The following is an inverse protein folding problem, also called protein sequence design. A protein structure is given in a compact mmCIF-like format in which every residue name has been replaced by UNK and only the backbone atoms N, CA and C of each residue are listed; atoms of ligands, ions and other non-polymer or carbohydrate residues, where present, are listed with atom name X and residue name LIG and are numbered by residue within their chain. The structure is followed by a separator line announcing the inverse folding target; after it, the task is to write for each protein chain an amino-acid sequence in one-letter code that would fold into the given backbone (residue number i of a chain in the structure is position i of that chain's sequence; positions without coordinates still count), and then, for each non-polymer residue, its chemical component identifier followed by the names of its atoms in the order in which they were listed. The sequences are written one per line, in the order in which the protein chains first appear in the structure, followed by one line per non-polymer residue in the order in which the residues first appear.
data_IF_583444994809
#
_entry.id   IF_583444994809
#
_cell.length_a   1.000
_cell.length_b   1.000
_cell.length_c   1.000
_cell.angle_alpha   90.00
_cell.angle_beta   90.00
_cell.angle_gamma   90.00
#
_symmetry.space_group_name_H-M   'P 1'
#
loop_
_entity.id
_entity.type
_entity.pdbx_description
1 polymer ?
#
# COMPACT_ATOMS: atom_id res chain seq x y z
N UNK A 1 6.79 14.44 -32.97
CA UNK A 1 7.95 14.43 -31.96
C UNK A 1 8.47 13.17 -32.36
N UNK A 2 9.72 13.08 -33.23
CA UNK A 2 10.69 12.27 -33.89
C UNK A 2 12.17 10.96 -33.40
N UNK A 3 12.19 11.65 -32.51
CA UNK A 3 13.30 10.95 -31.44
C UNK A 3 13.02 10.97 -30.37
N UNK A 4 13.59 10.31 -29.17
CA UNK A 4 13.06 9.91 -27.47
C UNK A 4 13.89 11.33 -27.03
N UNK A 5 14.40 12.18 -27.13
CA UNK A 5 15.30 13.55 -26.70
C UNK A 5 13.91 14.86 -27.09
N UNK A 6 13.46 14.41 -28.18
CA UNK A 6 11.98 15.49 -28.83
C UNK A 6 10.69 15.07 -27.83
N UNK A 7 11.11 14.13 -27.24
CA UNK A 7 9.66 13.77 -26.63
C UNK A 7 9.64 13.89 -25.38
N UNK A 8 11.18 13.65 -24.42
CA UNK A 8 11.60 13.68 -23.11
C UNK A 8 11.36 15.55 -23.28
N UNK A 9 12.24 16.27 -23.55
CA UNK A 9 11.84 17.37 -24.09
C UNK A 9 10.47 18.25 -23.89
N UNK A 10 9.25 17.70 -24.87
CA UNK A 10 7.95 18.07 -24.77
C UNK A 10 7.36 17.55 -23.36
N UNK A 11 7.80 16.19 -22.73
CA UNK A 11 7.45 16.16 -21.75
C UNK A 11 7.53 17.09 -20.60
N UNK A 12 8.88 17.64 -20.43
CA UNK A 12 9.90 18.96 -19.25
C UNK A 12 8.85 20.16 -19.56
N UNK A 13 8.44 20.20 -21.05
CA UNK A 13 7.53 21.51 -21.07
C UNK A 13 5.88 21.46 -20.50
N UNK A 14 5.34 20.26 -20.81
CA UNK A 14 4.56 19.86 -20.10
C UNK A 14 4.04 19.63 -18.60
N UNK A 15 5.02 19.29 -18.43
CA UNK A 15 5.15 19.74 -16.37
C UNK A 15 5.30 20.65 -15.87
N UNK A 16 6.18 22.08 -16.93
CA UNK A 16 6.13 23.68 -16.04
C UNK A 16 5.40 24.30 -16.37
N UNK A 17 4.08 23.55 -16.83
CA UNK A 17 3.33 24.27 -17.48
C UNK A 17 2.09 24.34 -15.96
N UNK A 18 1.62 25.98 -15.44
CA UNK A 18 0.66 25.92 -14.54
C UNK A 18 -0.42 25.01 -14.22
N UNK A 19 -0.59 24.41 -12.65
CA UNK A 19 -1.83 23.54 -12.80
C UNK A 19 -2.88 24.97 -12.52
N UNK A 20 -2.75 25.80 -12.21
CA UNK A 20 -4.11 26.68 -12.35
C UNK A 20 -4.00 27.55 -12.96
N UNK A 21 -4.42 26.40 -14.65
CA UNK A 21 -4.90 26.91 -15.59
C UNK A 21 -6.04 27.37 -16.24
N UNK A 22 -6.83 28.17 -16.54
CA UNK A 22 -8.31 28.23 -17.33
C UNK A 22 -8.82 26.88 -17.76
N UNK A 23 -9.88 26.98 -18.09
CA UNK A 23 -10.57 25.45 -18.71
C UNK A 23 -9.99 25.36 -20.01
N UNK A 24 -10.00 25.80 -20.61
CA UNK A 24 -9.19 25.91 -22.22
C UNK A 24 -7.50 25.55 -21.93
N UNK A 25 -6.70 26.36 -20.87
CA UNK A 25 -5.41 25.38 -20.70
C UNK A 25 -5.53 23.91 -20.06
N UNK A 26 -6.50 23.60 -19.41
CA UNK A 26 -6.32 22.34 -18.84
C UNK A 26 -7.11 21.27 -20.63
N UNK A 27 -8.13 21.93 -21.16
CA UNK A 27 -8.12 20.70 -22.22
C UNK A 27 -7.01 20.75 -23.30
N UNK A 28 -6.14 22.01 -23.68
CA UNK A 28 -4.84 21.50 -24.14
C UNK A 28 -3.90 21.12 -23.71
N UNK A 29 -3.72 20.95 -22.85
CA UNK A 29 -2.67 20.13 -21.63
C UNK A 29 -3.43 18.90 -22.27
N UNK A 30 -4.66 18.52 -21.74
CA UNK A 30 -4.44 16.79 -21.98
C UNK A 30 -4.80 16.62 -23.57
N UNK A 31 -5.11 17.19 -24.24
CA UNK A 31 -4.56 17.06 -25.66
C UNK A 31 -3.01 16.64 -25.91
N UNK A 32 -1.85 17.57 -25.54
CA UNK A 32 -0.79 17.97 -26.06
C UNK A 32 -0.14 16.51 -25.23
N UNK A 33 -0.64 16.09 -24.44
CA UNK A 33 -0.12 15.00 -23.18
C UNK A 33 -0.43 13.61 -24.36
N UNK A 34 -2.40 13.38 -24.87
CA UNK A 34 -2.21 12.36 -25.38
C UNK A 34 -1.24 12.10 -26.98
N UNK A 35 -0.84 13.38 -27.23
CA UNK A 35 0.27 13.94 -28.59
C UNK A 35 1.69 12.77 -28.14
N UNK A 36 1.81 13.32 -26.72
CA UNK A 36 3.15 12.76 -26.55
C UNK A 36 3.03 11.41 -26.34
N UNK A 37 1.97 10.90 -25.36
CA UNK A 37 1.65 9.40 -25.25
C UNK A 37 1.67 8.25 -27.00
N UNK A 38 1.27 9.00 -27.48
CA UNK A 38 1.17 8.44 -29.39
C UNK A 38 2.85 8.51 -29.83
N UNK A 39 3.85 9.47 -29.20
CA UNK A 39 4.67 9.50 -30.07
C UNK A 39 5.65 9.09 -29.64
N UNK A 40 5.08 8.85 -27.90
CA UNK A 40 6.66 7.65 -27.28
C UNK A 40 6.20 6.37 -27.41
N UNK A 41 4.76 5.46 -27.76
CA UNK A 41 4.36 4.67 -28.05
C UNK A 41 4.75 4.50 -29.63
N UNK A 42 5.11 5.06 -30.85
CA UNK A 42 5.25 5.25 -31.77
C UNK A 42 7.04 4.79 -32.05
N UNK A 43 8.10 5.41 -30.72
CA UNK A 43 9.10 5.21 -31.12
C UNK A 43 9.70 3.96 -30.99
N UNK A 44 8.46 3.21 -30.04
CA UNK A 44 8.41 2.04 -29.70
C UNK A 44 8.02 0.67 -30.29
N UNK A 45 7.26 1.20 -31.76
CA UNK A 45 6.90 0.69 -32.75
C UNK A 45 5.79 -0.38 -32.13
N UNK A 46 5.42 0.17 -31.51
CA UNK A 46 3.60 -0.13 -29.92
C UNK A 46 2.64 0.10 -31.48
N UNK A 47 2.35 0.75 -32.70
CA UNK A 47 1.59 1.06 -33.74
C UNK A 47 0.22 1.47 -32.90
N UNK A 48 0.57 3.00 -32.43
CA UNK A 48 -0.18 3.24 -31.75
C UNK A 48 -1.55 4.28 -32.49
N UNK A 49 -2.86 4.11 -32.11
CA UNK A 49 -3.65 5.12 -33.03
C UNK A 49 -3.99 6.42 -31.57
N UNK A 50 -4.09 7.34 -32.38
CA UNK A 50 -4.56 8.68 -31.40
C UNK A 50 -6.30 8.54 -31.45
N UNK A 51 -7.12 9.64 -30.53
CA UNK A 51 -8.02 9.60 -30.33
C UNK A 51 -9.24 9.02 -31.30
N UNK A 52 -10.36 8.21 -31.30
CA UNK A 52 -11.13 8.04 -31.71
C UNK A 52 -12.57 7.75 -31.51
N UNK A 53 -13.24 8.10 -31.70
CA UNK A 53 -14.93 7.84 -31.65
C UNK A 53 -15.24 6.50 -32.03
N UNK A 54 -15.81 5.48 -31.27
CA UNK A 54 -16.63 3.92 -31.85
C UNK A 54 -17.78 4.26 -32.86
N UNK A 55 -17.80 3.15 -33.51
CA UNK A 55 -18.94 3.26 -34.84
C UNK A 55 -20.39 3.91 -34.46
N UNK A 56 -20.52 3.89 -33.06
CA UNK A 56 -22.15 4.55 -32.54
C UNK A 56 -21.46 6.02 -32.27
N UNK A 57 -20.87 6.81 -32.12
CA UNK A 57 -20.46 8.22 -31.91
C UNK A 57 -20.83 8.30 -30.73
N UNK A 58 -20.83 6.91 -29.33
CA UNK A 58 -21.23 7.75 -27.97
C UNK A 58 -20.20 7.40 -27.04
N UNK A 59 -18.89 6.78 -27.62
CA UNK A 59 -17.72 6.67 -26.55
C UNK A 59 -16.58 7.39 -27.22
N UNK A 60 -16.29 7.84 -26.58
CA UNK A 60 -14.66 8.49 -27.09
C UNK A 60 -13.36 7.81 -26.38
N UNK A 61 -12.92 7.01 -26.96
CA UNK A 61 -10.96 6.49 -26.59
C UNK A 61 -10.25 7.20 -27.00
N UNK A 62 -9.39 7.61 -26.24
CA UNK A 62 -8.22 8.78 -25.84
C UNK A 62 -6.87 8.27 -26.80
N UNK A 63 -6.95 6.77 -26.79
CA UNK A 63 -6.07 6.50 -28.12
C UNK A 63 -6.33 4.72 -27.95
N UNK A 64 -5.57 4.14 -28.64
CA UNK A 64 -4.73 2.62 -28.35
C UNK A 64 -3.86 2.17 -28.56
N UNK A 65 -2.92 1.11 -28.89
CA UNK A 65 -1.84 0.60 -29.42
C UNK A 65 -1.79 -0.69 -29.43
N UNK A 66 -0.86 -1.60 -29.81
CA UNK A 66 -0.74 -2.82 -30.37
C UNK A 66 0.71 -3.56 -29.35
N UNK A 67 0.63 -4.57 -28.45
CA UNK A 67 1.60 -5.29 -28.18
C UNK A 67 1.66 -6.50 -27.74
N UNK A 68 2.59 -7.02 -28.93
CA UNK A 68 2.55 -8.70 -28.37
C UNK A 68 1.08 -9.22 -28.76
N UNK A 69 0.64 -9.27 -29.83
CA UNK A 69 -0.64 -9.78 -30.11
C UNK A 69 -1.83 -9.18 -29.30
N UNK A 70 -1.68 -8.41 -28.32
CA UNK A 70 -2.65 -7.68 -27.64
C UNK A 70 -3.34 -6.33 -28.13
N UNK A 71 -4.42 -5.82 -28.04
CA UNK A 71 -4.60 -4.16 -28.38
C UNK A 71 -4.91 -3.97 -26.92
N UNK A 72 -3.93 -2.69 -26.71
CA UNK A 72 -4.65 -1.65 -25.37
C UNK A 72 -4.83 -0.81 -25.78
N UNK A 73 -6.31 -0.28 -25.00
CA UNK A 73 -6.79 0.78 -24.98
C UNK A 73 -6.31 1.93 -24.24
N UNK A 74 -6.16 3.53 -23.98
CA UNK A 74 -5.93 4.01 -23.24
C UNK A 74 -7.01 5.42 -22.96
N UNK A 75 -6.85 5.60 -21.95
CA UNK A 75 -7.09 6.77 -21.32
C UNK A 75 -5.95 7.39 -20.72
N UNK A 76 -5.96 9.05 -20.40
CA UNK A 76 -4.97 9.66 -20.12
C UNK A 76 -5.48 11.40 -19.29
N UNK A 77 -5.55 11.15 -18.25
CA UNK A 77 -5.81 12.09 -17.13
C UNK A 77 -4.51 12.82 -16.95
N UNK A 78 -5.10 14.31 -17.12
CA UNK A 78 -3.81 15.24 -16.77
C UNK A 78 -4.59 16.36 -15.37
N UNK A 79 -5.35 16.10 -14.69
CA UNK A 79 -5.74 17.11 -13.42
C UNK A 79 -5.00 16.88 -12.23
N UNK A 80 -4.97 18.16 -11.63
CA UNK A 80 -4.55 18.58 -10.41
C UNK A 80 -5.22 17.63 -9.27
N UNK A 81 -6.06 17.18 -8.90
CA UNK A 81 -6.25 16.31 -7.38
C UNK A 81 -6.53 14.93 -7.97
N UNK A 82 -6.15 13.70 -7.30
CA UNK A 82 -5.96 12.04 -7.47
C UNK A 82 -7.69 11.85 -7.91
N UNK A 83 -7.43 10.92 -8.77
CA UNK A 83 -8.76 10.19 -9.39
C UNK A 83 -9.71 9.56 -8.46
N UNK A 84 -10.82 9.58 -8.79
CA UNK A 84 -11.87 8.37 -7.49
C UNK A 84 -12.19 7.10 -8.92
N UNK A 85 -12.60 5.86 -7.95
CA UNK A 85 -12.97 4.62 -8.49
C UNK A 85 -13.84 4.51 -9.83
N UNK A 86 -14.66 5.54 -9.47
CA UNK A 86 -15.76 5.77 -10.99
C UNK A 86 -15.16 6.53 -11.91
N UNK A 87 -14.06 6.70 -11.92
CA UNK A 87 -13.27 7.30 -13.05
C UNK A 87 -13.21 5.61 -13.94
N UNK A 88 -12.65 5.19 -13.02
CA UNK A 88 -11.57 4.09 -13.55
C UNK A 88 -13.03 2.68 -14.01
N UNK A 89 -13.80 2.59 -13.47
CA UNK A 89 -15.16 1.64 -13.74
C UNK A 89 -15.62 2.01 -14.95
N UNK A 90 -15.84 3.63 -14.97
CA UNK A 90 -16.40 4.24 -17.08
C UNK A 90 -15.28 3.53 -17.89
N UNK A 91 -13.54 3.87 -17.37
CA UNK A 91 -13.04 3.48 -18.37
C UNK A 91 -13.28 1.82 -18.81
N UNK A 92 -13.56 1.13 -17.70
CA UNK A 92 -13.57 -0.42 -17.56
C UNK A 92 -14.78 -0.24 -18.35
N UNK A 93 -15.77 0.09 -18.46
CA UNK A 93 -16.96 -0.52 -18.85
C UNK A 93 -16.63 -0.34 -20.50
N UNK A 94 -15.62 0.37 -21.33
CA UNK A 94 -15.81 0.73 -22.26
C UNK A 94 -14.18 -0.25 -22.97
N UNK A 95 -13.73 -0.90 -21.69
CA UNK A 95 -12.69 -2.26 -22.50
C UNK A 95 -13.47 -3.47 -22.28
N UNK A 96 -14.42 -3.56 -21.65
CA UNK A 96 -15.43 -4.87 -21.31
C UNK A 96 -15.98 -5.04 -22.74
N UNK A 97 -16.60 -4.20 -23.34
CA UNK A 97 -17.65 -3.43 -24.39
C UNK A 97 -16.46 -4.07 -25.68
N UNK A 98 -15.33 -4.25 -25.73
CA UNK A 98 -14.28 -4.65 -26.88
C UNK A 98 -14.23 -6.57 -26.77
N UNK A 99 -13.63 -6.65 -28.10
CA UNK A 99 -12.88 -7.74 -28.08
C UNK A 99 -12.23 -8.87 -26.88
N UNK A 100 -12.76 -9.78 -26.48
CA UNK A 100 -11.84 -10.73 -25.38
C UNK A 100 -10.66 -10.81 -25.66
N UNK A 101 -9.87 -10.32 -24.45
CA UNK A 101 -8.31 -10.20 -24.59
C UNK A 101 -7.83 -8.82 -24.34
N UNK A 102 -8.85 -8.08 -24.43
CA UNK A 102 -8.90 -6.28 -25.01
C UNK A 102 -8.38 -6.23 -24.14
N UNK A 103 -6.95 -5.34 -23.46
CA UNK A 103 -6.21 -4.94 -21.87
C UNK A 103 -6.62 -3.04 -22.17
N UNK A 104 -6.59 -2.87 -21.40
CA UNK A 104 -6.78 -1.23 -21.00
C UNK A 104 -5.63 -0.43 -20.36
N UNK A 105 -5.11 0.93 -20.97
CA UNK A 105 -3.91 1.28 -19.72
C UNK A 105 -4.81 2.72 -19.56
N UNK A 106 -4.66 3.50 -18.03
CA UNK A 106 -4.79 4.33 -17.88
C UNK A 106 -3.89 5.36 -17.06
N UNK A 107 -3.96 6.13 -17.41
CA UNK A 107 -2.52 6.87 -17.23
C UNK A 107 -3.15 8.57 -16.55
N UNK A 108 -2.53 8.52 -14.94
CA UNK A 108 -3.21 9.66 -14.58
C UNK A 108 -1.76 10.34 -13.50
N UNK A 109 -1.45 11.83 -14.07
CA UNK A 109 -0.25 12.33 -13.88
C UNK A 109 -1.23 12.54 -11.96
N UNK A 110 -2.09 13.21 -11.59
CA UNK A 110 -2.20 13.30 -10.38
C UNK A 110 -2.74 11.98 -9.43
N UNK A 111 -2.07 10.56 -10.13
CA UNK A 111 -2.15 9.50 -9.30
C UNK A 111 -3.75 9.26 -9.26
N UNK A 112 -4.15 8.34 -8.14
CA UNK A 112 -5.60 7.44 -7.78
C UNK A 112 -5.65 7.59 -6.48
N UNK A 113 -7.20 7.74 -5.96
CA UNK A 113 -7.17 7.37 -4.59
C UNK A 113 -7.04 5.96 -4.07
N UNK A 114 -7.20 6.35 -2.93
CA UNK A 114 -6.43 4.78 -2.01
C UNK A 114 -7.78 3.44 -2.69
N UNK A 115 -8.96 4.54 -1.93
CA UNK A 115 -10.36 3.80 -2.59
C UNK A 115 -10.08 3.15 -4.00
N UNK A 116 -9.84 4.22 -5.06
CA UNK A 116 -9.72 3.74 -6.44
C UNK A 116 -9.01 2.64 -6.84
N UNK A 117 -7.89 2.42 -6.34
CA UNK A 117 -6.85 0.82 -6.61
C UNK A 117 -7.59 -0.22 -5.95
N UNK A 118 -7.96 -0.38 -4.83
CA UNK A 118 -8.61 -1.69 -4.47
C UNK A 118 -9.97 -1.81 -4.60
N UNK A 119 -10.61 -0.50 -5.43
CA UNK A 119 -12.29 -0.66 -5.86
C UNK A 119 -11.64 -1.78 -7.63
N UNK A 120 -10.12 -1.71 -8.08
CA UNK A 120 -10.14 -2.82 -9.53
C UNK A 120 -9.78 -4.08 -8.92
N UNK A 121 -8.99 -4.36 -7.58
CA UNK A 121 -8.54 -5.78 -7.32
C UNK A 121 -9.66 -6.54 -6.61
N UNK A 122 -10.54 -5.73 -6.22
CA UNK A 122 -11.83 -6.64 -5.75
C UNK A 122 -13.00 -7.33 -6.60
N UNK A 123 -12.52 -8.78 -7.07
CA UNK A 123 -13.93 -10.14 -7.42
C UNK A 123 -14.20 -9.59 -8.57
N UNK A 124 -12.73 -9.02 -9.67
CA UNK A 124 -13.32 -8.96 -10.87
C UNK A 124 -12.05 -9.10 -12.41
N UNK A 125 -12.63 -9.59 -13.30
CA UNK A 125 -11.54 -9.58 -14.33
C UNK A 125 -10.42 -8.27 -14.57
N UNK A 126 -9.00 -8.83 -14.03
CA UNK A 126 -8.25 -7.49 -13.86
C UNK A 126 -7.63 -7.58 -15.72
N UNK A 127 -8.37 -6.54 -16.27
CA UNK A 127 -8.44 -5.81 -18.09
C UNK A 127 -7.56 -4.69 -18.05
N UNK A 128 -7.40 -3.89 -17.12
CA UNK A 128 -6.80 -2.70 -16.79
C UNK A 128 -5.42 -2.29 -16.14
N UNK A 129 -4.49 -2.00 -16.49
CA UNK A 129 -3.15 -1.63 -16.04
C UNK A 129 -3.75 0.04 -15.32
N UNK A 130 -2.63 0.24 -14.41
CA UNK A 130 -2.83 1.94 -14.33
C UNK A 130 -1.01 2.42 -14.31
N UNK A 131 -0.91 3.56 -15.02
CA UNK A 131 0.15 4.46 -15.03
C UNK A 131 -0.33 6.15 -14.16
N UNK A 132 0.71 6.51 -13.54
CA UNK A 132 1.14 7.20 -12.93
C UNK A 132 2.32 8.27 -12.93
N UNK A 133 2.58 9.27 -12.35
CA UNK A 133 3.94 10.54 -12.92
C UNK A 133 4.87 9.45 -12.69
N UNK A 134 5.58 8.98 -11.79
CA UNK A 134 6.35 8.15 -11.48
C UNK A 134 6.81 6.87 -12.65
N UNK A 135 5.71 6.21 -13.01
CA UNK A 135 5.74 5.80 -14.72
C UNK A 135 6.04 6.43 -15.42
N UNK A 136 5.52 7.24 -15.63
CA UNK A 136 5.88 8.27 -17.20
C UNK A 136 7.37 8.82 -16.77
N UNK A 137 7.55 9.64 -15.92
CA UNK A 137 8.32 9.72 -15.42
C UNK A 137 10.25 8.60 -15.83
N UNK A 138 9.56 7.28 -15.18
CA UNK A 138 10.65 6.35 -15.89
C UNK A 138 10.83 6.31 -17.14
N UNK A 139 9.34 5.84 -18.03
CA UNK A 139 9.63 5.62 -19.34
C UNK A 139 10.36 6.65 -20.10
N UNK A 140 10.24 8.02 -19.95
CA UNK A 140 10.72 9.35 -20.49
C UNK A 140 11.82 10.13 -20.08
N UNK A 141 11.80 10.31 -18.89
CA UNK A 141 13.20 10.93 -18.07
C UNK A 141 13.93 9.98 -17.73
N UNK A 142 13.77 8.60 -17.25
CA UNK A 142 15.01 7.52 -17.05
C UNK A 142 15.14 7.15 -18.22
N UNK A 143 14.49 7.11 -19.35
CA UNK A 143 14.53 6.39 -20.27
C UNK A 143 14.54 4.56 -20.42
N UNK A 144 13.73 4.43 -19.55
CA UNK A 144 13.40 3.40 -19.78
C UNK A 144 12.68 2.38 -20.74
N UNK A 145 11.33 3.64 -21.56
CA UNK A 145 10.58 3.13 -22.69
C UNK A 145 9.40 2.86 -21.69
N UNK A 146 8.23 3.39 -22.38
CA UNK A 146 6.94 2.92 -22.21
C UNK A 146 6.85 1.60 -22.12
N UNK A 147 7.33 0.60 -23.24
CA UNK A 147 6.91 -0.54 -23.79
C UNK A 147 7.84 -1.52 -22.19
N UNK A 148 9.03 -0.81 -21.77
CA UNK A 148 9.89 -1.49 -20.62
C UNK A 148 8.60 -1.63 -19.00
N UNK A 149 8.13 -0.45 -18.88
CA UNK A 149 7.49 -0.23 -17.92
C UNK A 149 5.84 -1.02 -18.09
N UNK A 150 5.62 -1.02 -18.95
CA UNK A 150 4.43 -2.15 -19.45
C UNK A 150 4.31 -3.19 -18.83
N UNK A 151 5.56 -3.63 -19.63
CA UNK A 151 5.52 -5.52 -19.49
C UNK A 151 6.09 -5.84 -18.19
N UNK A 152 6.66 -5.11 -17.10
CA UNK A 152 6.60 -4.99 -15.81
C UNK A 152 5.47 -5.24 -14.90
N UNK A 153 4.48 -3.95 -15.60
CA UNK A 153 3.31 -4.27 -15.06
C UNK A 153 2.48 -5.28 -14.87
N UNK A 154 2.62 -5.57 -16.57
CA UNK A 154 1.97 -6.86 -16.75
C UNK A 154 2.11 -8.06 -16.93
N UNK A 155 3.44 -8.11 -16.05
CA UNK A 155 3.92 -9.19 -15.34
C UNK A 155 3.34 -9.29 -14.13
N UNK A 156 3.34 -8.25 -13.16
CA UNK A 156 3.04 -8.14 -11.71
C UNK A 156 1.53 -8.17 -12.21
N UNK A 157 0.85 -7.85 -12.88
CA UNK A 157 -0.51 -8.17 -12.94
C UNK A 157 -1.25 -9.38 -13.01
N UNK A 158 -0.31 -10.25 -14.51
CA UNK A 158 -0.84 -11.32 -14.09
C UNK A 158 -0.36 -12.65 -13.59
N UNK A 159 1.11 -11.93 -12.97
CA UNK A 159 1.80 -13.25 -11.92
C UNK A 159 0.67 -12.84 -10.57
N UNK A 160 0.44 -11.57 -9.71
CA UNK A 160 0.10 -11.31 -8.75
C UNK A 160 -1.09 -10.63 -8.44
N UNK A 161 -1.54 -10.27 -9.21
CA UNK A 161 -3.04 -9.78 -9.92
C UNK A 161 -2.83 -8.32 -8.90
N UNK A 162 -1.46 -7.78 -10.07
CA UNK A 162 -1.19 -6.20 -9.31
C UNK A 162 -1.72 -5.28 -9.95
N UNK A 163 -2.63 -4.58 -10.18
CA UNK A 163 -2.81 -3.44 -11.24
C UNK A 163 -2.10 -2.33 -11.52
N UNK A 164 -1.78 -1.78 -10.19
CA UNK A 164 -0.56 -0.96 -9.85
C UNK A 164 0.78 -0.96 -9.55
N UNK A 165 1.78 -0.82 -10.14
CA UNK A 165 3.41 -0.90 -9.85
C UNK A 165 4.04 0.01 -9.44
N UNK A 166 4.51 0.26 -8.42
CA UNK A 166 5.36 2.15 -8.32
C UNK A 166 6.89 1.71 -9.37
N UNK A 167 7.42 2.90 -10.02
CA UNK A 167 8.92 2.26 -10.94
C UNK A 167 9.89 2.72 -10.35
N UNK A 168 10.02 1.41 -10.09
CA UNK A 168 11.45 1.42 -9.75
C UNK A 168 12.58 1.85 -9.05
N UNK A 169 12.56 3.27 -8.70
CA UNK A 169 13.73 3.98 -7.87
C UNK A 169 12.99 5.59 -7.59
N UNK A 170 11.99 5.49 -6.60
CA UNK A 170 12.15 6.41 -5.97
C UNK A 170 13.76 7.18 -5.44
N UNK A 171 14.15 8.16 -5.79
CA UNK A 171 15.18 9.08 -4.82
C UNK A 171 14.25 9.48 -3.93
N UNK A 172 14.45 8.45 -2.43
CA UNK A 172 13.73 8.44 -1.28
C UNK A 172 14.44 9.62 -0.98
N UNK A 173 13.64 11.03 -0.53
CA UNK A 173 13.87 11.85 0.58
C UNK A 173 13.38 10.70 2.06
N UNK A 174 13.61 10.14 2.45
CA UNK A 174 13.96 9.57 4.08
C UNK A 174 13.28 10.19 4.89
N UNK A 175 11.90 10.17 4.52
CA UNK A 175 10.68 10.38 5.31
C UNK A 175 10.25 9.61 5.74
N UNK A 176 10.00 9.39 6.87
CA UNK A 176 9.48 7.83 7.80
C UNK A 176 8.11 7.47 7.15
N UNK A 177 8.05 5.76 6.71
CA UNK A 177 7.02 5.97 5.41
C UNK A 177 6.26 4.68 6.62
N UNK A 178 5.15 4.61 6.78
CA UNK A 178 4.51 3.60 7.07
C UNK A 178 3.69 3.08 5.94
N UNK A 179 3.75 2.25 5.55
CA UNK A 179 2.88 1.40 4.57
C UNK A 179 1.96 0.44 5.11
N UNK A 180 0.91 0.48 4.34
CA UNK A 180 -0.30 -0.59 4.71
C UNK A 180 -0.45 -2.06 3.57
N UNK A 181 -0.59 -2.90 4.26
CA UNK A 181 -1.19 -4.29 3.09
C UNK A 181 -2.31 -5.16 3.85
N UNK A 182 -2.94 -6.06 3.19
CA UNK A 182 -3.73 -7.19 3.41
C UNK A 182 -3.14 -8.23 3.43
N UNK A 183 -3.74 -9.43 3.66
CA UNK A 183 -2.98 -10.86 3.57
C UNK A 183 -4.80 -11.56 3.10
N UNK A 184 -4.90 -12.10 2.22
CA UNK A 184 -6.39 -12.87 1.40
C UNK A 184 -5.64 -14.32 2.21
N UNK A 185 -6.57 -14.82 3.51
CA UNK A 185 -6.53 -16.13 3.79
C UNK A 185 -7.07 -17.35 2.94
N UNK A 186 -7.84 -17.30 1.99
CA UNK A 186 -8.22 -17.38 0.39
C UNK A 186 -7.18 -18.15 -0.61
N UNK A 187 -6.57 -17.34 -0.74
CA UNK A 187 -5.24 -17.53 -1.96
C UNK A 187 -3.96 -17.21 -1.11
N UNK A 188 -3.67 -17.29 0.37
CA UNK A 188 -1.94 -17.37 0.60
C UNK A 188 -1.72 -16.27 0.01
N UNK A 189 -1.87 -14.67 -0.34
CA UNK A 189 -0.84 -13.86 -0.75
C UNK A 189 -1.25 -12.93 0.13
N UNK A 190 -0.14 -11.70 0.03
CA UNK A 190 -0.29 -10.38 0.34
C UNK A 190 -0.43 -9.22 -0.59
N UNK A 191 -1.60 -8.57 -0.13
CA UNK A 191 -2.16 -7.86 -1.10
C UNK A 191 -1.33 -6.53 -0.63
N UNK A 192 -0.18 -6.13 -1.46
CA UNK A 192 0.16 -4.98 -1.44
C UNK A 192 -0.21 -3.74 -1.71
N UNK A 193 -0.10 -2.61 -1.41
CA UNK A 193 -0.83 -1.21 -1.92
C UNK A 193 0.93 -0.43 -3.31
N UNK A 194 2.00 -1.01 -2.65
CA UNK A 194 2.87 -0.74 -3.07
C UNK A 194 3.90 -1.92 -3.02
N UNK A 195 4.38 -2.21 -4.06
CA UNK A 195 6.06 -2.74 -3.72
C UNK A 195 7.02 -2.86 -5.01
N UNK A 196 7.68 -1.81 -4.94
CA UNK A 196 8.73 -1.66 -5.95
C UNK A 196 10.37 -1.30 -5.43
N UNK A 197 11.00 -1.51 -4.66
CA UNK A 197 12.44 -1.60 -4.92
C UNK A 197 13.08 -2.79 -3.85
N UNK A 198 13.91 -3.48 -4.37
CA UNK A 198 14.68 -4.81 -3.28
C UNK A 198 15.50 -3.65 -1.58
N UNK A 199 14.70 -3.68 -1.06
CA UNK A 199 15.06 -3.03 0.17
C UNK A 199 13.92 -4.22 1.30
N UNK A 200 14.31 -4.85 2.12
CA UNK A 200 13.26 -4.72 3.36
C UNK A 200 13.15 -3.82 4.01
N UNK A 201 11.82 -3.92 4.44
CA UNK A 201 11.15 -2.51 5.90
C UNK A 201 11.95 -2.82 6.98
N UNK A 202 12.33 -1.44 7.64
CA UNK A 202 12.77 -2.15 9.26
C UNK A 202 12.19 -2.63 10.20
N UNK A 203 10.68 -2.70 9.92
CA UNK A 203 9.73 -3.52 10.24
C UNK A 203 8.81 -4.14 9.81
N UNK A 204 7.87 -5.44 9.50
CA UNK A 204 6.74 -5.62 9.63
C UNK A 204 5.89 -5.76 10.58
N UNK A 205 5.28 -5.24 10.66
CA UNK A 205 3.75 -5.38 11.51
C UNK A 205 2.88 -6.35 10.97
N UNK A 206 2.58 -7.50 11.48
CA UNK A 206 1.63 -7.83 11.25
C UNK A 206 0.14 -8.17 12.33
N UNK A 207 -1.19 -7.77 12.30
CA UNK A 207 -2.67 -7.46 13.09
C UNK A 207 -3.37 -7.93 12.87
N UNK A 208 -4.62 -8.25 13.12
CA UNK A 208 -5.88 -9.50 12.63
C UNK A 208 -6.95 -8.30 11.99
N UNK A 209 -7.04 -7.36 12.13
CA UNK A 209 -7.72 -6.16 11.54
C UNK A 209 -7.65 -5.21 11.46
N UNK A 210 -8.44 -4.53 10.49
CA UNK A 210 -8.37 -3.14 9.38
C UNK A 210 -8.36 -2.40 10.47
N UNK A 211 -9.15 -2.12 11.44
CA UNK A 211 -9.37 -1.13 12.76
C UNK A 211 -7.88 -0.96 13.24
N UNK A 212 -7.35 -2.21 13.95
CA UNK A 212 -5.79 -2.30 14.25
C UNK A 212 -4.94 -1.79 13.31
N UNK A 213 -4.53 -2.04 12.22
CA UNK A 213 -4.12 -1.57 11.21
C UNK A 213 -3.98 0.12 11.28
N UNK A 214 -5.34 0.67 11.44
CA UNK A 214 -5.44 2.22 11.12
C UNK A 214 -5.36 2.59 12.71
N UNK A 215 -5.20 1.91 13.58
CA UNK A 215 -4.56 2.62 14.96
C UNK A 215 -3.23 2.25 15.17
N UNK A 216 -2.68 1.41 14.99
CA UNK A 216 -1.32 1.44 14.47
C UNK A 216 -0.28 1.80 13.53
N UNK A 217 -1.03 2.55 12.40
CA UNK A 217 -0.54 3.16 11.21
C UNK A 217 -0.37 4.61 12.17
N UNK A 218 -1.54 5.27 12.84
CA UNK A 218 -1.56 6.32 13.25
C UNK A 218 -0.64 6.81 14.66
N UNK A 219 -0.13 5.66 15.15
CA UNK A 219 0.29 5.75 16.59
C UNK A 219 1.76 5.51 15.97
N UNK A 220 2.36 4.67 15.13
CA UNK A 220 3.21 4.32 14.47
C UNK A 220 4.07 6.15 14.12
N UNK A 221 2.82 6.18 13.38
CA UNK A 221 3.62 7.80 12.76
C UNK A 221 3.82 9.11 13.62
N UNK A 222 3.12 9.05 14.50
CA UNK A 222 3.38 9.55 16.02
C UNK A 222 4.30 9.41 16.74
N UNK A 223 4.75 8.06 17.07
CA UNK A 223 5.61 7.79 17.76
C UNK A 223 7.31 7.45 17.08
N UNK A 224 6.96 7.76 15.14
CA UNK A 224 8.33 8.54 14.96
C UNK A 224 8.49 9.92 14.64
N UNK A 225 7.35 10.91 14.65
CA UNK A 225 7.09 11.92 14.51
C UNK A 225 8.22 12.88 16.34
N UNK A 226 7.51 12.07 17.14
CA UNK A 226 7.86 12.40 18.22
C UNK A 226 9.50 12.48 18.85
N UNK A 227 9.71 11.06 17.91
CA UNK A 227 11.23 10.62 18.22
C UNK A 227 12.41 11.02 16.99
N UNK A 228 13.76 11.71 17.53
CA UNK A 228 14.53 12.29 16.55
C UNK A 228 15.35 11.34 15.92
N UNK A 229 14.51 10.01 15.65
CA UNK A 229 15.25 8.29 15.35
C UNK A 229 15.61 9.07 13.96
N UNK A 230 16.70 8.35 13.38
CA UNK A 230 16.60 7.57 11.72
C UNK A 230 15.16 7.11 11.26
N UNK A 231 15.08 7.98 10.13
CA UNK A 231 13.47 7.10 8.92
C UNK A 231 14.16 6.24 9.41
N UNK A 232 12.66 5.44 9.15
CA UNK A 232 12.23 3.94 9.20
C UNK A 232 11.09 3.91 8.42
N UNK A 233 11.41 2.81 7.88
CA UNK A 233 10.13 2.43 6.86
C UNK A 233 9.41 0.83 7.75
N UNK A 234 8.28 0.98 7.99
CA UNK A 234 7.34 0.29 8.54
C UNK A 234 6.28 0.04 7.53
N UNK A 235 6.35 -1.68 7.89
CA UNK A 235 5.39 -2.07 6.68
C UNK A 235 4.16 -2.53 8.15
N UNK A 236 2.42 -2.79 7.62
CA UNK A 236 1.84 -3.22 8.49
C UNK A 236 0.59 -3.90 7.21
N UNK A 237 0.50 -4.97 8.03
CA UNK A 237 -0.33 -6.27 7.14
C UNK A 237 -1.62 -6.73 7.98
N UNK A 238 -2.85 -6.71 7.83
CA UNK A 238 -3.38 -7.31 8.22
C UNK A 238 -4.03 -8.50 7.65
N UNK A 239 -4.23 -9.45 8.67
CA UNK A 239 -4.04 -11.25 8.57
C UNK A 239 -5.96 -12.19 8.51
N UNK A 240 -6.61 -10.80 8.77
CA UNK A 240 -8.41 -10.93 9.13
C UNK A 240 -8.55 -12.16 9.70
N UNK A 241 -7.87 -11.68 11.28
CA UNK A 241 -7.75 -12.51 12.24
C UNK A 241 -6.40 -13.35 12.99
N UNK A 242 -7.16 -13.51 14.51
CA UNK A 242 -6.00 -14.31 15.11
C UNK A 242 -5.04 -15.39 14.45
N UNK A 243 -5.62 -16.66 13.95
CA UNK A 243 -4.71 -17.33 13.60
C UNK A 243 -4.17 -17.36 12.41
N UNK A 244 -4.55 -16.46 11.38
CA UNK A 244 -3.96 -16.12 10.12
C UNK A 244 -2.35 -15.08 10.38
N UNK A 245 -3.01 -14.47 11.65
CA UNK A 245 -1.35 -13.41 11.78
C UNK A 245 -0.29 -14.28 11.65
N UNK A 246 -0.14 -15.60 12.39
CA UNK A 246 1.30 -16.37 12.07
C UNK A 246 1.15 -16.65 11.03
N UNK A 247 0.29 -17.47 10.29
CA UNK A 247 0.36 -18.25 8.71
C UNK A 247 0.85 -17.16 7.38
N UNK A 248 0.70 -15.65 7.90
CA UNK A 248 1.42 -14.48 7.28
C UNK A 248 2.84 -14.55 7.07
N UNK A 249 3.11 -14.93 7.76
CA UNK A 249 4.83 -15.17 8.23
C UNK A 249 5.36 -15.72 7.61
N UNK A 250 4.62 -17.25 7.08
CA UNK A 250 5.09 -17.76 6.09
C UNK A 250 5.22 -17.84 4.51
N UNK A 251 4.70 -15.77 3.95
CA UNK A 251 5.00 -15.88 2.77
C UNK A 251 6.14 -14.56 3.00
N UNK A 252 6.63 -14.50 3.78
CA UNK A 252 7.50 -13.48 4.16
C UNK A 252 8.73 -13.93 2.75
N UNK A 253 9.04 -15.46 2.85
CA UNK A 253 10.41 -15.59 2.37
C UNK A 253 10.42 -15.51 0.81
N UNK A 254 8.96 -15.05 0.28
CA UNK A 254 8.77 -14.83 -0.98
C UNK A 254 8.39 -13.18 -1.54
N UNK A 255 9.11 -12.68 -0.37
CA UNK A 255 8.65 -11.20 -0.40
C UNK A 255 9.56 -10.62 0.36
N UNK A 256 10.27 -10.85 1.00
CA UNK A 256 11.54 -10.16 1.69
C UNK A 256 12.42 -10.93 2.00
N UNK A 257 13.58 -9.95 1.86
CA UNK A 257 15.15 -10.56 2.14
C UNK A 257 15.15 -11.65 3.40
N UNK A 258 16.10 -12.21 3.43
CA UNK A 258 16.60 -13.15 4.69
C UNK A 258 16.83 -12.43 5.74
N UNK A 259 16.38 -12.22 7.01
CA UNK A 259 16.13 -11.00 8.55
C UNK A 259 15.85 -10.28 8.33
N UNK A 260 14.04 -10.19 7.67
CA UNK A 260 13.25 -9.04 7.89
C UNK A 260 12.73 -9.37 9.64
N UNK A 261 12.97 -8.15 10.17
CA UNK A 261 12.21 -8.00 11.46
C UNK A 261 10.36 -7.79 11.61
N UNK A 262 10.18 -8.71 12.14
CA UNK A 262 8.16 -9.13 12.46
C UNK A 262 8.15 -8.36 13.53
N UNK A 263 6.97 -8.08 14.13
CA UNK A 263 5.93 -7.64 14.72
C UNK A 263 4.59 -8.28 14.86
N UNK A 264 4.39 -9.25 15.29
CA UNK A 264 2.78 -9.86 15.63
C UNK A 264 2.02 -9.28 16.52
N UNK A 265 0.96 -8.77 16.06
CA UNK A 265 -0.12 -8.13 17.08
C UNK A 265 -1.32 -9.06 16.84
N UNK A 266 -1.77 -9.38 18.39
CA UNK A 266 -2.94 -9.99 18.44
C UNK A 266 -3.28 -10.09 19.82
N UNK A 267 -4.76 -10.04 19.74
CA UNK A 267 -5.81 -9.46 20.86
C UNK A 267 -5.54 -10.85 21.77
N UNK A 268 -5.45 -10.88 22.99
CA UNK A 268 -5.02 -11.18 24.48
C UNK A 268 -6.48 -12.17 24.25
N UNK A 269 -7.79 -11.63 24.07
CA UNK A 269 -8.82 -12.00 23.97
C UNK A 269 -9.30 -12.84 25.58
N UNK A 270 -8.21 -12.42 26.50
CA UNK A 270 -8.56 -12.82 28.27
C UNK A 270 -7.18 -14.09 28.02
N UNK A 271 -6.88 -14.58 27.54
CA UNK A 271 -6.02 -15.62 26.83
C UNK A 271 -4.50 -15.09 26.74
N UNK A 272 -3.60 -14.56 26.96
CA UNK A 272 -2.14 -13.88 26.73
C UNK A 272 -1.14 -14.94 26.84
N UNK A 273 -1.30 -16.02 27.45
CA UNK A 273 -0.02 -17.05 27.31
C UNK A 273 -0.82 -18.34 26.09
N UNK A 274 -2.13 -18.61 25.95
CA UNK A 274 -2.71 -19.47 25.04
C UNK A 274 -2.12 -18.38 23.50
N UNK A 275 -2.75 -17.20 23.07
CA UNK A 275 -2.12 -16.78 22.22
C UNK A 275 -0.32 -16.19 22.02
N UNK A 276 0.01 -16.45 23.43
CA UNK A 276 1.94 -16.69 22.45
C UNK A 276 1.96 -17.85 22.28
N UNK A 277 1.88 -18.91 22.86
CA UNK A 277 2.28 -20.16 22.34
C UNK A 277 1.82 -20.67 21.22
N UNK A 278 0.37 -20.31 20.47
CA UNK A 278 -0.07 -20.37 18.92
C UNK A 278 0.89 -19.68 18.36
N UNK A 279 1.44 -18.33 18.57
CA UNK A 279 2.40 -17.89 17.70
C UNK A 279 3.65 -18.85 17.59
N UNK A 280 4.24 -18.89 18.50
CA UNK A 280 5.67 -19.91 18.84
C UNK A 280 5.58 -21.63 18.24
N UNK A 281 4.10 -21.57 18.62
CA UNK A 281 4.20 -23.10 17.57
C UNK A 281 3.57 -22.95 15.50
N UNK A 282 3.63 -21.77 15.52
CA UNK A 282 3.20 -21.37 13.67
C UNK A 282 4.03 -20.64 13.53
N UNK A 283 4.83 -19.41 14.02
CA UNK A 283 5.65 -18.51 13.04
C UNK A 283 6.30 -19.40 12.13
N UNK A 284 6.85 -18.98 11.26
CA UNK A 284 8.01 -19.64 10.53
C UNK A 284 9.38 -19.17 10.26
N UNK A 285 9.53 -17.59 10.72
CA UNK A 285 10.51 -16.30 10.68
C UNK A 285 11.07 -16.93 12.08
N UNK A 286 12.69 -16.24 11.87
CA UNK A 286 13.67 -16.63 13.05
C UNK A 286 13.58 -15.19 14.10
N UNK A 287 13.06 -13.84 13.41
CA UNK A 287 13.02 -12.59 13.51
C UNK A 287 12.02 -12.09 14.13
N UNK A 288 11.15 -12.19 14.92
CA UNK A 288 10.01 -11.67 15.09
C UNK A 288 9.95 -11.70 16.90
N UNK A 289 8.86 -10.59 17.02
CA UNK A 289 8.05 -10.90 18.45
C UNK A 289 6.85 -10.52 18.80
N UNK A 290 5.88 -10.98 19.39
CA UNK A 290 4.63 -10.79 19.70
C UNK A 290 4.48 -9.29 20.37
N UNK A 291 3.20 -8.71 20.36
CA UNK A 291 2.70 -7.82 21.64
C UNK A 291 1.12 -8.13 21.04
N UNK A 292 1.00 -8.24 22.61
CA UNK A 292 -0.59 -9.19 22.85
C UNK A 292 -1.14 -8.19 23.77
N UNK A 293 -2.37 -7.21 23.28
CA UNK A 293 -2.86 -6.02 23.97
C UNK A 293 -4.22 -6.81 24.48
N UNK A 294 -4.17 -6.81 26.11
CA UNK A 294 -5.56 -7.74 26.70
C UNK A 294 -6.34 -6.75 26.97
N UNK A 295 -7.77 -7.19 26.90
CA UNK A 295 -8.61 -8.04 25.69
C UNK A 295 -8.48 -7.74 24.52
N UNK A 296 -7.56 -6.61 24.12
CA UNK A 296 -7.61 -5.86 22.61
C UNK A 296 -7.09 -4.89 22.35
N UNK A 297 -6.07 -4.29 21.50
CA UNK A 297 -5.53 -3.17 21.39
C UNK A 297 -6.15 -2.24 21.82
N UNK A 298 -7.56 -2.27 22.11
CA UNK A 298 -8.69 -0.81 23.03
C UNK A 298 -7.92 -0.72 24.14
N UNK A 299 -7.29 -1.24 24.83
CA UNK A 299 -6.63 -1.61 25.88
C UNK A 299 -6.02 -0.25 26.51
N UNK A 300 -4.88 -0.35 25.10
CA UNK A 300 -4.42 1.18 25.18
C UNK A 300 -4.75 2.43 25.67
N UNK A 301 -6.04 2.55 25.05
CA UNK A 301 -6.97 3.53 25.33
C UNK A 301 -7.31 3.57 26.87
N UNK A 302 -7.74 3.14 27.45
CA UNK A 302 -8.39 2.67 29.16
C UNK A 302 -8.76 3.88 29.48
N UNK A 303 -7.89 4.69 29.43
CA UNK A 303 -8.45 6.62 29.96
C UNK A 303 -9.21 7.22 28.98
N UNK A 304 -9.59 6.89 27.88
CA UNK A 304 -10.62 7.15 27.14
C UNK A 304 -12.04 6.44 26.89
N UNK A 305 -13.03 7.54 27.44
CA UNK A 305 -15.04 6.81 27.35
C UNK A 305 -15.15 6.54 25.89
N UNK A 306 -14.76 5.36 25.12
CA UNK A 306 -15.58 4.80 24.39
C UNK A 306 -16.70 4.68 24.32
N UNK A 307 -17.90 5.54 25.06
CA UNK A 307 -19.16 5.21 24.77
C UNK A 307 -19.95 4.01 23.80
N UNK A 308 -20.36 3.37 24.06
CA UNK A 308 -20.65 2.27 23.46
C UNK A 308 -22.47 2.60 22.88
N UNK A 309 -22.49 2.89 21.50
CA UNK A 309 -23.49 3.39 20.55
C UNK A 309 -25.08 2.86 21.23
N UNK A 310 -25.19 2.66 22.08
CA UNK A 310 -26.40 1.78 22.72
C UNK A 310 -28.21 2.78 22.79
N UNK A 311 -27.95 3.59 20.96
CA UNK A 311 -29.10 4.37 21.01
C UNK A 311 -29.26 4.79 19.65
N UNK A 312 -28.55 3.14 18.72
CA UNK A 312 -29.18 3.10 17.74
C UNK A 312 -29.22 1.30 16.74
N UNK A 313 -30.33 1.10 16.99
CA UNK A 313 -30.88 -0.70 16.61
C UNK A 313 -29.44 -1.85 16.31
N UNK A 314 -29.28 -2.39 16.96
CA UNK A 314 -29.43 -4.42 16.62
C UNK A 314 -27.41 -4.66 16.10
N UNK A 315 -26.95 -4.84 16.68
CA UNK A 315 -25.72 -6.32 16.31
C UNK A 315 -24.74 -6.15 16.24
N UNK A 316 -23.78 -6.05 17.38
CA UNK A 316 -22.37 -6.72 17.79
C UNK A 316 -21.33 -5.97 16.94
N UNK A 317 -20.83 -5.02 17.88
CA UNK A 317 -19.27 -4.88 18.37
C UNK A 317 -18.85 -3.32 19.20
N UNK A 318 -18.94 -3.23 20.02
CA UNK A 318 -18.83 -2.41 21.15
C UNK A 318 -17.40 -1.47 20.68
N UNK A 319 -17.23 -0.89 19.56
CA UNK A 319 -15.88 0.07 19.11
C UNK A 319 -16.36 1.27 19.20
N UNK A 320 -15.84 1.77 19.66
CA UNK A 320 -15.86 3.75 19.82
C UNK A 320 -15.79 4.40 17.56
N UNK A 321 -16.00 4.74 17.55
CA UNK A 321 -16.33 5.37 15.80
C UNK A 321 -14.14 5.29 15.47
N UNK A 322 -14.06 5.27 14.23
CA UNK A 322 -12.62 5.46 14.10
C UNK A 322 -12.40 6.77 14.45
N UNK A 323 -13.44 8.22 14.30
CA UNK A 323 -13.17 9.05 14.37
C UNK A 323 -12.65 9.55 16.03
N UNK A 324 -13.61 8.61 16.74
CA UNK A 324 -13.03 8.51 18.49
C UNK A 324 -11.38 8.14 18.78
N UNK A 325 -11.05 7.28 18.01
CA UNK A 325 -9.12 6.54 18.46
C UNK A 325 -8.49 7.74 17.40
N UNK A 326 -8.61 8.85 16.53
CA UNK A 326 -8.27 9.64 16.07
C UNK A 326 -7.60 10.77 16.79
N UNK A 327 -9.04 11.17 17.87
CA UNK A 327 -8.69 12.00 18.96
C UNK A 327 -8.22 11.24 20.06
N UNK A 328 -8.22 10.09 20.53
CA UNK A 328 -7.75 9.96 21.46
C UNK A 328 -6.12 9.24 21.04
N UNK A 329 -5.96 9.62 20.06
CA UNK A 329 -4.38 8.83 19.75
C UNK A 329 -3.55 10.42 19.82
N UNK A 330 -4.21 10.94 19.41
CA UNK A 330 -3.35 12.66 19.76
C UNK A 330 -3.44 12.60 21.10
N UNK A 331 -4.05 12.64 22.06
CA UNK A 331 -4.15 13.12 23.13
C UNK A 331 -3.34 12.07 23.88
N UNK A 332 -3.62 10.83 23.62
CA UNK A 332 -3.24 9.93 24.46
C UNK A 332 -1.57 10.19 25.14
N UNK A 333 -0.88 9.54 26.65
CA UNK A 333 0.08 10.08 27.00
C UNK A 333 1.16 8.60 26.94
N UNK A 334 1.84 9.01 26.32
CA UNK A 334 2.95 7.93 25.27
C UNK A 334 3.57 7.48 26.85
N UNK A 335 4.06 7.86 27.71
CA UNK A 335 4.86 7.76 28.64
C UNK A 335 4.12 7.18 29.89
N UNK A 336 3.43 7.84 30.02
CA UNK A 336 2.13 7.18 31.15
C UNK A 336 2.08 5.55 30.46
N UNK A 337 1.48 5.51 29.30
CA UNK A 337 1.10 4.22 28.50
C UNK A 337 2.64 3.21 28.58
N UNK A 338 3.62 3.61 28.19
CA UNK A 338 5.01 2.90 28.31
C UNK A 338 5.44 2.40 29.63
N UNK A 339 4.43 2.96 30.85
CA UNK A 339 5.01 2.47 32.08
C UNK A 339 3.83 1.14 32.75
N UNK A 340 2.72 1.16 31.95
CA UNK A 340 1.75 0.18 32.98
C UNK A 340 1.23 -0.70 31.79
N UNK A 341 1.69 -0.14 30.54
CA UNK A 341 1.21 -1.55 29.42
C UNK A 341 2.96 -2.02 28.43
N UNK A 342 2.78 -3.42 29.17
CA UNK A 342 3.96 -4.42 28.16
C UNK A 342 3.56 -4.25 27.10
N UNK A 343 2.48 -4.70 26.56
CA UNK A 343 2.55 -5.01 25.12
C UNK A 343 2.11 -3.77 24.14
N UNK A 344 1.97 -2.47 24.63
CA UNK A 344 2.32 -1.29 24.11
C UNK A 344 4.09 -0.76 24.28
N UNK A 345 4.66 -1.07 25.69
CA UNK A 345 5.63 -0.98 25.14
C UNK A 345 6.85 -1.86 24.21
N UNK A 346 6.61 -3.13 23.97
CA UNK A 346 6.81 -3.88 22.64
C UNK A 346 6.83 -3.58 21.73
N UNK A 347 5.49 -3.14 20.96
CA UNK A 347 5.01 -2.02 20.38
C UNK A 347 5.96 -0.77 19.65
N UNK A 348 5.99 -0.23 20.50
CA UNK A 348 6.50 1.13 20.84
C UNK A 348 8.45 1.17 20.08
N UNK A 349 9.04 -0.26 21.63
CA UNK A 349 10.27 -0.29 21.28
C UNK A 349 10.52 -0.57 19.74
N UNK A 350 9.19 -1.35 19.60
CA UNK A 350 9.57 -1.93 17.84
C UNK A 350 9.44 -1.05 16.55
N UNK A 351 8.86 0.81 16.76
CA UNK A 351 8.38 1.11 16.15
C UNK A 351 9.85 1.55 16.17
N UNK A 352 10.36 2.26 17.21
CA UNK A 352 12.10 2.91 16.94
C UNK A 352 12.63 1.99 16.70
N UNK A 353 12.57 0.73 16.53
CA UNK A 353 13.83 -0.41 16.42
C UNK A 353 14.94 0.01 17.34
N UNK A 354 14.22 -0.61 18.72
CA UNK A 354 15.10 -0.55 19.45
C UNK A 354 15.22 -2.12 19.97
N UNK A 355 16.03 -3.03 20.21
CA UNK A 355 15.95 -4.14 20.33
C UNK A 355 15.35 -4.44 22.23
N UNK A 356 15.10 -5.63 22.24
CA UNK A 356 14.20 -5.94 23.19
C UNK A 356 15.44 -5.80 24.78
N UNK A 357 15.67 -5.43 25.82
CA UNK A 357 16.52 -5.37 26.85
C UNK A 357 16.14 -7.15 27.29
N UNK A 358 17.65 -7.56 26.16
CA UNK A 358 17.63 -9.34 27.04
C UNK A 358 18.33 -9.21 28.05
N UNK A 359 18.67 -8.05 29.34
CA UNK A 359 19.18 -8.23 30.38
C UNK A 359 18.81 -8.56 31.51
N UNK A 360 17.39 -9.08 31.83
CA UNK A 360 16.69 -9.28 32.98
C UNK A 360 16.20 -10.41 33.21
N UNK A 361 17.17 -11.55 32.14
CA UNK A 361 16.40 -12.97 32.50
C UNK A 361 17.47 -14.18 32.88
N UNK A 362 18.62 -13.57 32.85
CA UNK A 362 19.79 -14.02 33.35
C UNK A 362 20.27 -13.50 34.91
N UNK A 363 19.20 -13.97 36.04
CA UNK A 363 19.64 -13.57 37.39
C UNK A 363 19.01 -14.05 38.42
N UNK A 364 18.16 -15.56 37.58
CA UNK A 364 17.23 -16.57 38.90
C UNK A 364 17.53 -17.52 38.71
N UNK A 365 18.69 -18.30 38.55
CA UNK A 365 18.58 -19.88 38.31
C UNK A 365 20.07 -20.07 38.69
N UNK A 366 20.44 -19.86 40.11
CA UNK A 366 21.57 -20.63 40.53
C UNK A 366 21.51 -20.01 42.11
N UNK A 367 20.54 -20.36 42.80
CA UNK A 367 20.58 -20.45 44.43
C UNK A 367 20.19 -22.08 44.52
N UNK A 368 20.81 -23.06 45.02
CA UNK A 368 20.76 -24.14 45.80
C UNK A 368 22.24 -24.68 46.42
N UNK A 369 22.32 -24.10 47.53
CA UNK A 369 23.81 -24.71 48.42
C UNK A 369 23.37 -26.04 48.53
N UNK A 370 23.87 -27.13 48.27
CA UNK A 370 23.93 -28.23 48.88
C UNK A 370 25.36 -28.19 50.20
N UNK A 371 25.17 -28.58 51.09
CA UNK A 371 25.59 -29.07 52.43
C UNK A 371 24.81 -29.68 53.17
N UNK A 372 26.00 -30.14 53.81
CA UNK A 372 27.15 -30.63 54.17
C UNK A 372 27.41 -32.29 53.44
#
# INVERSE_FOLDING_TARGET
MSSPEAVEEFYLRLLALPEKSRARGKRRRGYQFQNLIAAALALENLEPRTSYRTVKGAEEIDGSFFLDGTIFLIEAKWHAEPLPASTLYMFKGKIDGKLVGTLGVFISMSGYSKAAADALTFGKNINLILFDRPDMDAAILRKEGFRAVLKRKLRDAAEAGIVQTPSSNDVVRVTPTVETARYDASTGRVLDVVAAVRSSPDLVIVCEGDTDRTILSMLSERILADSNSTPRWIKIITAMGKRPVARVTRTFQYHYPENVNALLIVDGDGDIEGSLEMLESEVAIKNWRASIPDPGIEAWFADFDFRPMRMRRQEKSGIGTMSEFQEAIKKLDIEKLLKSDQSFAVFYNAVLGREPDTEKKRSRSRRKPASP
#
